data_IF_526995530719
#
_entry.id   IF_526995530719
#
_cell.length_a   1.000
_cell.length_b   1.000
_cell.length_c   1.000
_cell.angle_alpha   90.00
_cell.angle_beta   90.00
_cell.angle_gamma   90.00
#
_symmetry.space_group_name_H-M   'P 1'
#
loop_
_entity.id
_entity.type
_entity.pdbx_description
1 polymer ?
#
# COMPACT_ATOMS: atom_id res chain seq x y z
N UNK A 1 5.72 -89.62 4.10
CA UNK A 1 6.30 -87.88 4.78
C UNK A 1 6.50 -87.69 3.44
N UNK A 2 5.07 -86.55 3.05
CA UNK A 2 5.15 -86.23 1.94
C UNK A 2 5.81 -84.59 1.83
N UNK A 3 6.82 -84.46 0.85
CA UNK A 3 6.97 -82.77 1.13
C UNK A 3 6.35 -82.03 -0.08
N UNK A 4 6.06 -81.09 0.36
CA UNK A 4 4.81 -79.64 -0.18
C UNK A 4 5.98 -79.04 -0.75
N UNK A 5 5.89 -78.72 -2.32
CA UNK A 5 6.82 -77.95 -2.97
C UNK A 5 5.44 -76.71 -3.22
N UNK A 6 6.58 -75.50 -2.31
CA UNK A 6 5.93 -74.12 -2.53
C UNK A 6 5.79 -73.68 -3.86
N UNK A 7 4.97 -73.42 -4.89
CA UNK A 7 4.83 -72.39 -6.06
C UNK A 7 5.23 -71.27 -5.88
N UNK A 8 6.14 -70.42 -6.26
CA UNK A 8 6.46 -68.80 -6.04
C UNK A 8 5.62 -68.73 -7.78
N UNK A 9 4.62 -67.55 -7.07
CA UNK A 9 3.91 -67.21 -8.33
C UNK A 9 4.29 -65.98 -8.50
N UNK A 10 5.23 -65.93 -9.59
CA UNK A 10 5.49 -64.46 -10.15
C UNK A 10 4.28 -63.64 -10.50
N UNK A 11 4.79 -62.32 -9.88
CA UNK A 11 3.66 -61.38 -9.93
C UNK A 11 4.12 -60.23 -11.18
N UNK A 12 3.62 -60.07 -12.31
CA UNK A 12 3.86 -59.66 -13.24
C UNK A 12 3.01 -58.33 -12.93
N UNK A 13 4.04 -56.89 -12.80
CA UNK A 13 3.76 -55.67 -12.38
C UNK A 13 3.53 -55.25 -13.75
N UNK A 14 2.13 -54.54 -14.19
CA UNK A 14 1.76 -53.49 -15.05
C UNK A 14 2.30 -52.38 -14.50
N UNK A 15 3.66 -51.67 -15.71
CA UNK A 15 4.31 -50.05 -15.22
C UNK A 15 2.81 -48.87 -15.03
N UNK A 16 2.64 -48.31 -13.94
CA UNK A 16 1.57 -46.97 -13.81
C UNK A 16 2.05 -46.74 -14.57
N UNK A 17 0.96 -46.07 -15.38
CA UNK A 17 1.15 -44.78 -16.36
C UNK A 17 1.68 -43.68 -16.08
N UNK A 18 2.70 -43.31 -16.98
CA UNK A 18 3.28 -41.86 -16.33
C UNK A 18 2.17 -40.62 -16.79
N UNK A 19 2.62 -40.31 -15.81
CA UNK A 19 1.60 -39.16 -15.23
C UNK A 19 1.75 -37.68 -16.49
N UNK A 20 0.63 -37.34 -16.78
CA UNK A 20 0.59 -36.37 -17.52
C UNK A 20 1.98 -35.20 -17.75
N UNK A 21 2.13 -34.76 -18.53
CA UNK A 21 2.77 -33.13 -18.50
C UNK A 21 1.84 -32.49 -17.56
N UNK A 22 2.46 -31.56 -16.74
CA UNK A 22 2.21 -30.31 -15.91
C UNK A 22 1.41 -29.67 -17.05
N UNK A 23 -0.03 -29.07 -17.09
CA UNK A 23 -0.40 -28.42 -17.82
C UNK A 23 0.34 -27.01 -17.62
N UNK A 24 0.10 -25.90 -19.13
CA UNK A 24 1.48 -24.96 -18.76
C UNK A 24 -0.16 -23.92 -18.09
N UNK A 25 0.97 -22.95 -17.21
CA UNK A 25 0.16 -22.12 -16.11
C UNK A 25 -1.06 -21.39 -17.29
N UNK A 26 -2.06 -21.62 -16.46
CA UNK A 26 -3.01 -20.53 -17.30
C UNK A 26 -2.68 -18.96 -17.25
N UNK A 27 -2.19 -18.67 -18.58
CA UNK A 27 -2.05 -17.06 -18.96
C UNK A 27 -3.12 -16.34 -18.59
N UNK A 28 -3.76 -15.99 -17.95
CA UNK A 28 -4.30 -15.12 -17.28
C UNK A 28 -3.79 -13.84 -18.37
N UNK A 29 -4.73 -12.98 -19.44
CA UNK A 29 -4.66 -12.39 -20.06
C UNK A 29 -4.28 -11.25 -19.01
N UNK A 30 -2.97 -10.79 -19.28
CA UNK A 30 -2.65 -9.34 -18.60
C UNK A 30 -3.22 -8.37 -19.46
N UNK A 31 -4.26 -7.53 -18.33
CA UNK A 31 -4.53 -6.31 -18.86
C UNK A 31 -3.50 -5.43 -18.95
N UNK A 32 -2.72 -5.44 -19.64
CA UNK A 32 -1.41 -4.62 -20.25
C UNK A 32 -1.62 -3.22 -20.93
N UNK A 33 -2.21 -2.18 -19.90
CA UNK A 33 -1.80 -1.21 -20.54
C UNK A 33 -0.85 -0.20 -21.03
N UNK A 34 0.23 -0.81 -20.77
CA UNK A 34 1.85 -0.70 -20.96
C UNK A 34 2.76 -1.30 -21.67
N UNK A 35 1.87 -2.20 -22.92
CA UNK A 35 2.77 -3.27 -23.46
C UNK A 35 4.23 -2.57 -23.84
N UNK A 36 4.19 -1.36 -24.10
CA UNK A 36 5.81 -0.61 -24.76
C UNK A 36 6.67 -0.66 -23.80
N UNK A 37 6.60 -0.57 -22.19
CA UNK A 37 7.48 -0.70 -21.03
C UNK A 37 7.23 -2.65 -21.00
N UNK A 38 7.09 -3.65 -20.78
CA UNK A 38 6.65 -5.02 -20.55
C UNK A 38 8.16 -5.60 -20.80
N UNK A 39 9.11 -5.72 -19.87
CA UNK A 39 10.16 -6.39 -19.65
C UNK A 39 10.19 -7.45 -19.85
N UNK A 40 11.15 -8.49 -20.96
CA UNK A 40 11.11 -9.98 -20.74
C UNK A 40 11.16 -10.33 -19.56
N UNK A 41 12.12 -9.72 -18.54
CA UNK A 41 12.51 -10.12 -17.14
C UNK A 41 11.45 -10.43 -15.87
N UNK A 42 10.66 -9.41 -16.39
CA UNK A 42 9.26 -9.21 -15.52
C UNK A 42 8.83 -8.28 -15.75
N UNK A 43 7.44 -9.24 -16.47
CA UNK A 43 5.88 -8.98 -16.88
C UNK A 43 5.32 -7.93 -16.02
N UNK A 44 5.19 -9.16 -14.43
CA UNK A 44 4.58 -8.81 -13.15
C UNK A 44 5.00 -7.24 -13.06
N UNK A 45 5.46 -6.55 -13.21
CA UNK A 45 6.18 -5.37 -12.91
C UNK A 45 5.32 -4.67 -13.66
N UNK A 46 4.81 -4.61 -14.99
CA UNK A 46 4.36 -3.29 -15.73
C UNK A 46 2.93 -3.40 -15.13
N UNK A 47 1.99 -5.04 -14.61
CA UNK A 47 1.07 -4.92 -14.14
C UNK A 47 0.58 -4.29 -12.60
N UNK A 48 1.76 -4.92 -12.09
CA UNK A 48 1.88 -3.88 -10.39
C UNK A 48 1.81 -2.46 -10.81
N UNK A 49 2.60 -1.62 -11.59
CA UNK A 49 2.87 -0.06 -11.72
C UNK A 49 1.28 0.33 -11.61
N UNK A 50 0.54 -0.40 -13.30
CA UNK A 50 -0.29 -0.62 -13.55
C UNK A 50 -1.50 -0.33 -12.50
N UNK A 51 -1.62 -1.64 -11.83
CA UNK A 51 -2.37 -1.52 -10.41
C UNK A 51 -2.41 0.03 -9.35
N UNK A 52 -0.73 -0.08 -9.37
CA UNK A 52 -0.43 1.20 -8.54
C UNK A 52 -0.99 2.28 -8.78
N UNK A 53 -1.03 2.87 -10.36
CA UNK A 53 -1.40 4.23 -10.30
C UNK A 53 -3.02 4.10 -10.03
N UNK A 54 -3.82 2.57 -10.35
CA UNK A 54 -5.09 2.64 -10.52
C UNK A 54 -5.48 2.48 -9.04
N UNK A 55 -4.82 2.51 -8.22
CA UNK A 55 -4.88 1.89 -6.61
C UNK A 55 -4.97 3.70 -6.04
N UNK A 56 -3.98 3.77 -6.47
CA UNK A 56 -3.30 5.38 -6.14
C UNK A 56 -4.25 6.17 -6.09
N UNK A 57 -4.89 6.08 -7.26
CA UNK A 57 -6.41 7.22 -7.91
C UNK A 57 -7.29 6.95 -6.87
N UNK A 58 -7.96 5.73 -6.48
CA UNK A 58 -8.62 5.31 -5.81
C UNK A 58 -8.73 5.80 -4.73
N UNK A 59 -7.56 5.71 -4.24
CA UNK A 59 -7.01 5.82 -2.36
C UNK A 59 -7.17 7.57 -2.23
N UNK A 60 -6.38 8.29 -3.34
CA UNK A 60 -6.55 9.59 -3.13
C UNK A 60 -7.95 10.41 -3.25
N UNK A 61 -8.95 9.99 -4.43
CA UNK A 61 -10.37 10.24 -4.07
C UNK A 61 -10.98 9.47 -2.85
N UNK A 62 -10.72 8.14 -2.21
CA UNK A 62 -11.07 8.11 -1.12
C UNK A 62 -11.18 8.85 0.19
N UNK A 63 -9.77 9.23 0.50
CA UNK A 63 -9.09 10.13 1.55
C UNK A 63 -9.85 11.59 1.35
N UNK A 64 -10.14 12.15 0.35
CA UNK A 64 -10.79 13.42 0.01
C UNK A 64 -12.35 13.30 0.69
N UNK A 65 -12.89 12.22 -0.09
CA UNK A 65 -14.49 12.03 0.56
C UNK A 65 -14.96 11.75 1.56
N UNK A 66 -13.28 11.03 2.31
CA UNK A 66 -13.72 10.33 4.11
C UNK A 66 -13.44 11.93 4.78
N UNK A 67 -12.83 12.44 4.18
CA UNK A 67 -11.96 14.02 5.35
C UNK A 67 -13.02 14.73 4.99
N UNK A 68 -14.07 15.16 3.90
CA UNK A 68 -15.12 15.79 3.19
C UNK A 68 -16.26 15.27 4.13
N UNK A 69 -16.44 14.06 4.47
CA UNK A 69 -17.62 13.30 4.94
C UNK A 69 -17.62 13.59 6.63
N UNK A 70 -16.22 13.70 6.84
CA UNK A 70 -16.00 13.90 8.58
C UNK A 70 -15.96 15.62 8.91
N UNK A 71 -16.29 16.64 7.68
CA UNK A 71 -16.81 17.93 7.91
C UNK A 71 -15.63 18.76 7.93
N UNK A 72 -14.56 18.25 7.08
CA UNK A 72 -13.44 19.29 6.93
C UNK A 72 -13.76 19.16 4.97
N UNK A 73 -14.13 19.77 4.13
CA UNK A 73 -14.06 19.61 2.73
C UNK A 73 -12.64 20.52 2.28
N UNK A 74 -12.60 20.56 0.94
CA UNK A 74 -11.79 21.12 0.28
C UNK A 74 -10.43 20.95 0.83
N UNK A 75 -9.87 20.18 1.01
CA UNK A 75 -8.75 19.32 1.26
C UNK A 75 -8.35 18.57 -0.13
N UNK A 76 -6.28 18.59 -0.48
CA UNK A 76 -6.31 17.75 -1.15
C UNK A 76 -5.81 16.64 -0.89
N UNK A 77 -5.55 15.31 -1.38
CA UNK A 77 -4.91 14.04 -0.74
C UNK A 77 -3.85 14.59 0.20
N UNK A 78 -2.94 14.98 -0.41
CA UNK A 78 -1.88 15.69 0.26
C UNK A 78 -1.84 16.27 2.18
N UNK A 79 -2.64 17.22 1.53
CA UNK A 79 -3.55 18.01 2.72
C UNK A 79 -3.93 16.70 3.84
N UNK A 80 -4.82 15.95 3.42
CA UNK A 80 -5.60 14.78 4.68
C UNK A 80 -4.21 14.06 4.96
N UNK A 81 -3.22 13.79 4.08
CA UNK A 81 -2.53 12.51 4.69
C UNK A 81 -1.43 13.49 5.72
N UNK A 82 -0.80 14.65 5.46
CA UNK A 82 -0.48 15.65 6.32
C UNK A 82 -0.99 15.64 7.76
N UNK A 83 -2.56 16.20 7.43
CA UNK A 83 -3.38 16.24 9.07
C UNK A 83 -3.14 14.68 9.46
N UNK A 84 -3.21 13.49 8.99
CA UNK A 84 -3.20 12.09 9.90
C UNK A 84 -1.66 12.10 10.06
N UNK A 85 -0.55 12.45 9.47
CA UNK A 85 0.82 12.23 9.93
C UNK A 85 0.85 13.51 11.06
N UNK A 86 0.61 14.52 11.15
CA UNK A 86 0.55 15.54 12.50
C UNK A 86 -0.06 14.74 13.50
N UNK A 87 -1.47 14.63 13.08
CA UNK A 87 -1.89 13.55 14.24
C UNK A 87 -1.26 12.36 15.12
N UNK A 88 -0.91 11.46 14.12
CA UNK A 88 0.10 10.42 14.53
C UNK A 88 0.87 10.71 15.70
N UNK A 89 0.31 10.03 16.51
CA UNK A 89 1.29 9.78 18.27
C UNK A 89 1.22 10.99 18.95
N UNK A 90 0.64 11.80 18.58
CA UNK A 90 -0.25 12.89 19.61
C UNK A 90 1.37 13.48 20.33
N UNK A 91 2.55 13.98 19.18
CA UNK A 91 3.65 14.55 19.46
C UNK A 91 3.86 15.49 18.41
N UNK A 92 4.83 16.84 18.57
CA UNK A 92 4.94 17.57 17.70
C UNK A 92 5.91 16.81 16.74
N UNK A 93 5.91 17.51 15.51
CA UNK A 93 6.59 17.01 14.43
C UNK A 93 7.18 18.26 13.44
N UNK A 94 8.73 18.08 13.55
CA UNK A 94 9.04 18.83 12.29
C UNK A 94 9.03 18.61 10.81
N UNK A 95 8.71 19.75 10.01
CA UNK A 95 8.80 19.80 8.37
C UNK A 95 9.25 18.81 8.11
N UNK A 96 10.58 18.35 8.28
CA UNK A 96 11.46 17.68 7.59
C UNK A 96 11.17 16.11 8.23
N UNK A 97 10.51 15.70 9.62
CA UNK A 97 10.16 14.78 9.89
C UNK A 97 9.05 14.30 8.86
N UNK A 98 8.54 14.82 8.64
CA UNK A 98 6.37 15.08 7.90
C UNK A 98 7.12 14.27 6.72
N UNK A 99 8.57 15.62 5.63
CA UNK A 99 8.37 15.13 4.95
C UNK A 99 9.44 13.43 4.53
N UNK A 100 9.97 13.54 5.52
CA UNK A 100 10.67 11.93 5.22
C UNK A 100 9.88 10.83 5.62
N UNK A 101 9.13 11.11 6.80
CA UNK A 101 7.93 9.81 6.50
C UNK A 101 7.20 9.60 5.41
N UNK A 102 7.17 10.83 4.92
CA UNK A 102 5.83 10.77 3.59
C UNK A 102 6.24 10.66 2.77
N UNK A 103 7.65 10.38 2.17
CA UNK A 103 8.79 10.20 0.78
C UNK A 103 8.62 11.48 0.26
N UNK A 104 8.53 12.62 0.59
CA UNK A 104 8.25 13.37 -0.25
C UNK A 104 9.14 14.43 -0.50
N UNK A 105 10.06 14.64 -1.49
CA UNK A 105 11.47 15.39 -1.31
C UNK A 105 10.70 17.22 -1.69
N UNK A 106 10.08 17.16 -2.28
CA UNK A 106 9.96 19.01 -1.86
C UNK A 106 9.13 19.09 -1.03
N UNK A 107 10.16 19.97 -0.07
CA UNK A 107 9.19 20.56 1.49
C UNK A 107 8.45 21.65 1.15
N UNK A 108 8.37 22.39 -0.57
CA UNK A 108 6.72 23.10 -0.09
C UNK A 108 5.81 22.91 -0.43
N UNK A 109 5.71 21.60 -1.02
CA UNK A 109 4.14 20.89 -0.92
C UNK A 109 3.57 21.04 0.38
N UNK A 110 4.59 20.41 1.19
CA UNK A 110 4.16 20.20 2.61
C UNK A 110 3.86 21.11 3.43
N UNK A 111 4.77 21.76 3.58
CA UNK A 111 4.90 23.42 4.36
C UNK A 111 3.48 24.59 3.38
N UNK A 112 3.32 24.07 2.13
CA UNK A 112 1.77 24.84 1.74
C UNK A 112 0.61 23.98 2.22
N UNK A 113 0.82 22.79 2.48
CA UNK A 113 -0.27 21.62 3.14
C UNK A 113 -0.38 22.33 4.45
N UNK A 114 0.93 22.25 4.91
CA UNK A 114 0.56 22.91 6.46
C UNK A 114 0.19 24.38 6.95
N UNK A 115 0.31 25.41 5.83
CA UNK A 115 -0.40 26.62 5.93
C UNK A 115 -1.74 26.38 5.80
N UNK A 116 -2.19 25.90 4.95
CA UNK A 116 -3.34 25.56 4.73
C UNK A 116 -4.55 25.05 5.90
N UNK A 117 -3.83 24.32 6.40
CA UNK A 117 -4.61 23.41 7.89
C UNK A 117 -4.09 24.33 8.92
N UNK A 118 -3.47 24.86 9.14
CA UNK A 118 -3.39 25.96 10.18
C UNK A 118 -4.53 26.95 9.65
N UNK A 119 -4.55 27.32 8.69
CA UNK A 119 -5.65 28.62 7.85
C UNK A 119 -6.84 27.62 8.72
N UNK A 120 -7.02 26.40 8.30
CA UNK A 120 -8.50 25.65 8.59
C UNK A 120 -8.34 25.59 10.53
N UNK A 121 -7.45 25.86 10.85
CA UNK A 121 -7.49 26.17 12.59
C UNK A 121 -7.31 24.26 13.39
N UNK A 122 -6.88 23.55 12.07
CA UNK A 122 -6.90 21.85 12.97
C UNK A 122 -5.62 21.51 12.72
N UNK A 123 -4.47 22.46 12.42
CA UNK A 123 -3.22 22.39 12.86
C UNK A 123 -2.33 23.43 13.52
N UNK A 124 -1.26 23.71 14.14
CA UNK A 124 -1.25 24.59 15.34
C UNK A 124 0.66 24.65 14.96
N UNK A 125 1.45 25.72 14.62
CA UNK A 125 2.90 25.43 15.35
C UNK A 125 3.46 26.45 16.21
N UNK A 126 4.25 25.51 16.77
CA UNK A 126 4.94 26.38 18.03
C UNK A 126 6.50 26.43 17.38
N UNK A 127 7.11 27.78 17.86
CA UNK A 127 8.91 28.24 17.86
C UNK A 127 8.72 27.89 18.95
N UNK A 128 10.57 27.24 18.62
CA UNK A 128 11.43 27.02 19.93
C UNK A 128 12.86 27.38 19.46
N UNK A 129 13.30 28.40 19.84
CA UNK A 129 14.59 28.77 19.31
C UNK A 129 14.10 28.73 17.43
N UNK A 130 15.58 27.85 16.74
CA UNK A 130 15.32 27.68 15.72
C UNK A 130 14.45 26.84 14.84
N UNK A 131 13.73 25.93 15.90
CA UNK A 131 13.19 24.83 15.54
C UNK A 131 11.48 25.23 15.50
N UNK A 132 10.42 25.26 14.18
CA UNK A 132 9.39 24.92 14.69
C UNK A 132 9.09 23.79 14.06
N UNK A 133 7.55 23.29 14.95
CA UNK A 133 7.09 22.02 15.41
C UNK A 133 5.45 22.53 14.83
N UNK A 134 4.83 21.42 14.54
CA UNK A 134 3.47 21.04 14.12
C UNK A 134 1.95 20.37 14.44
N UNK A 135 1.68 20.66 15.79
CA UNK A 135 0.92 19.48 16.59
C UNK A 135 -1.03 19.88 15.93
N UNK A 136 -1.35 18.75 15.91
CA UNK A 136 -2.68 18.57 15.76
C UNK A 136 -3.77 19.70 17.13
N UNK A 137 -4.81 20.39 16.39
CA UNK A 137 -5.96 21.35 17.33
C UNK A 137 -6.80 20.20 18.06
N UNK A 138 -7.22 20.12 18.91
CA UNK A 138 -8.49 19.54 19.32
C UNK A 138 -9.35 19.50 17.82
N UNK A 139 -9.73 20.93 17.59
CA UNK A 139 -10.66 20.66 16.30
C UNK A 139 -9.99 19.59 15.42
N UNK A 140 -8.97 19.53 15.00
CA UNK A 140 -8.24 19.12 14.41
C UNK A 140 -8.57 17.42 14.59
N UNK A 141 -8.48 17.49 16.04
CA UNK A 141 -8.17 15.92 16.42
C UNK A 141 -9.90 15.58 16.20
N UNK A 142 -10.67 16.08 16.20
CA UNK A 142 -12.35 16.07 16.21
C UNK A 142 -12.67 15.47 14.64
N UNK A 143 -12.37 15.92 13.40
CA UNK A 143 -12.42 16.02 12.89
C UNK A 143 -11.49 14.22 11.89
N UNK A 144 -10.44 13.88 12.61
CA UNK A 144 -9.38 13.22 12.45
C UNK A 144 -10.13 11.84 13.29
N UNK A 145 -10.89 11.94 13.72
CA UNK A 145 -11.80 10.61 14.62
C UNK A 145 -13.34 10.69 13.73
N UNK A 146 -13.53 11.67 13.16
CA UNK A 146 -14.78 11.31 12.39
C UNK A 146 -13.87 10.65 11.19
N UNK A 147 -13.20 10.77 10.65
CA UNK A 147 -12.94 10.39 9.78
C UNK A 147 -12.62 8.77 10.10
N UNK A 148 -12.38 8.63 11.13
CA UNK A 148 -11.98 6.96 11.37
C UNK A 148 -13.11 6.34 11.75
N UNK A 149 -14.21 6.69 12.00
CA UNK A 149 -15.77 6.54 12.12
C UNK A 149 -16.24 6.25 10.74
N UNK A 150 -16.18 6.72 10.01
CA UNK A 150 -16.48 6.98 8.36
C UNK A 150 -15.54 5.58 7.60
N UNK A 151 -14.18 6.05 7.95
CA UNK A 151 -13.45 4.89 7.69
C UNK A 151 -13.84 3.58 8.14
N UNK A 152 -13.96 3.14 9.22
CA UNK A 152 -14.59 2.14 9.81
C UNK A 152 -15.80 1.19 9.33
N UNK A 153 -16.62 2.12 9.10
CA UNK A 153 -18.21 2.38 8.78
C UNK A 153 -18.14 1.53 6.70
N UNK A 154 -17.74 2.77 6.50
CA UNK A 154 -17.40 2.63 5.06
C UNK A 154 -16.22 1.49 4.20
N UNK A 155 -15.45 1.43 4.62
CA UNK A 155 -14.00 0.62 4.29
C UNK A 155 -13.98 -0.77 4.88
N UNK A 156 -13.72 -0.41 6.03
CA UNK A 156 -13.06 -1.59 7.03
C UNK A 156 -14.27 -2.92 7.33
N UNK A 157 -15.43 -2.30 7.12
CA UNK A 157 -17.07 -3.23 7.19
C UNK A 157 -16.98 -3.79 6.36
N UNK A 158 -16.57 -3.38 4.87
CA UNK A 158 -16.91 -3.79 3.44
C UNK A 158 -15.71 -4.79 3.46
N UNK A 159 -14.65 -4.87 4.02
CA UNK A 159 -13.45 -5.71 3.89
C UNK A 159 -13.77 -7.20 3.93
N UNK A 160 -14.87 -7.13 5.00
CA UNK A 160 -15.51 -8.51 6.08
C UNK A 160 -14.61 -9.46 6.23
N UNK A 161 -14.33 -9.32 6.91
CA UNK A 161 -13.48 -10.18 7.93
C UNK A 161 -13.01 -11.91 7.28
N UNK A 162 -12.41 -11.76 5.94
CA UNK A 162 -11.68 -12.77 5.40
C UNK A 162 -10.31 -13.05 5.87
N UNK A 163 -9.95 -13.81 6.70
CA UNK A 163 -8.76 -14.05 7.41
C UNK A 163 -7.18 -13.89 6.28
N UNK A 164 -7.89 -14.38 5.44
CA UNK A 164 -6.99 -14.23 3.80
C UNK A 164 -6.90 -13.06 2.86
N UNK A 165 -7.68 -12.11 2.83
CA UNK A 165 -7.63 -10.78 2.59
C UNK A 165 -6.52 -10.04 3.64
N UNK A 166 -6.79 -10.16 4.37
CA UNK A 166 -6.15 -9.22 5.83
C UNK A 166 -4.81 -9.71 5.46
N UNK A 167 -4.40 -10.83 5.65
CA UNK A 167 -2.93 -11.29 5.77
C UNK A 167 -1.98 -10.64 4.30
N UNK A 168 -3.18 -10.76 3.15
CA UNK A 168 -2.73 -10.71 1.75
C UNK A 168 -2.63 -9.18 1.28
N UNK A 169 -3.38 -8.16 2.23
CA UNK A 169 -3.10 -6.68 2.60
C UNK A 169 -1.87 -6.71 3.21
N UNK A 170 -1.30 -7.06 4.37
CA UNK A 170 0.04 -7.34 5.30
C UNK A 170 0.88 -7.38 4.47
N UNK A 171 0.92 -8.13 3.82
CA UNK A 171 2.22 -8.55 2.76
C UNK A 171 1.90 -7.53 1.29
N UNK A 172 0.89 -7.32 0.59
CA UNK A 172 1.51 -6.03 0.22
C UNK A 172 1.65 -5.10 0.64
N UNK A 173 1.49 -4.88 1.77
CA UNK A 173 1.78 -3.48 2.43
C UNK A 173 2.77 -3.60 2.59
N UNK A 174 3.92 -4.73 2.81
CA UNK A 174 5.32 -5.34 3.30
C UNK A 174 5.98 -4.62 1.96
N UNK A 175 5.36 -5.32 0.73
CA UNK A 175 6.07 -5.09 -0.60
C UNK A 175 6.34 -3.84 -1.31
N UNK A 176 5.18 -2.95 -0.73
CA UNK A 176 4.97 -1.06 -1.20
C UNK A 176 6.42 -0.71 -0.73
N UNK A 177 6.47 -1.11 0.78
CA UNK A 177 7.75 -0.11 1.43
C UNK A 177 8.83 -0.60 1.38
N UNK A 178 8.79 -1.99 0.29
CA UNK A 178 10.26 -2.19 -0.08
C UNK A 178 10.39 -1.50 -1.82
N UNK A 179 9.46 -1.83 -2.05
CA UNK A 179 9.17 -0.89 -3.96
C UNK A 179 9.71 -0.03 -3.69
N UNK A 180 9.44 0.86 -2.39
CA UNK A 180 9.49 2.18 -2.49
C UNK A 180 11.10 2.37 -2.45
N UNK A 181 11.75 2.13 -1.81
CA UNK A 181 13.25 1.90 -1.77
C UNK A 181 13.92 1.79 -2.93
N UNK A 182 13.10 0.52 -3.53
CA UNK A 182 13.90 0.32 -4.87
C UNK A 182 13.40 1.37 -5.88
N UNK A 183 12.25 2.30 -5.79
CA UNK A 183 12.23 3.20 -6.46
C UNK A 183 12.70 4.23 -6.38
N UNK A 184 13.11 4.60 -5.32
CA UNK A 184 14.00 5.87 -4.86
C UNK A 184 15.09 5.32 -5.58
N UNK A 185 15.85 4.48 -5.44
CA UNK A 185 17.25 4.10 -5.82
C UNK A 185 17.12 3.94 -7.21
N UNK A 186 16.21 3.52 -8.03
CA UNK A 186 16.13 3.83 -9.35
C UNK A 186 16.36 5.06 -10.01
N UNK A 187 15.40 5.93 -9.24
CA UNK A 187 15.43 7.05 -9.42
C UNK A 187 16.40 8.22 -9.37
N UNK A 188 17.59 8.11 -8.48
CA UNK A 188 18.57 8.75 -8.09
C UNK A 188 19.63 8.24 -9.31
N UNK A 189 19.63 6.90 -9.56
CA UNK A 189 20.42 6.06 -11.04
C UNK A 189 19.88 6.52 -12.25
N UNK A 190 18.55 7.01 -12.63
CA UNK A 190 18.30 8.01 -13.61
C UNK A 190 18.78 9.00 -13.85
N UNK A 191 18.45 9.98 -12.83
CA UNK A 191 18.88 11.30 -12.57
C UNK A 191 20.29 11.35 -12.68
N UNK A 192 21.46 10.42 -12.72
CA UNK A 192 23.07 10.72 -13.27
C UNK A 192 23.26 9.92 -14.36
N UNK A 193 22.33 9.82 -15.32
CA UNK A 193 22.75 9.27 -17.05
C UNK A 193 22.65 10.55 -17.44
#
# INVERSE_FOLDING_TARGET
MPAWSVRVMKKTGTPAPRGAPPSPPSSTPSIVSSAHLVSPRSAEMSEFEFGLIVAGNAFHRWVVHCMSAAGLPDLTPLDVLVLHHVTHRARNKRLADICFIMNVEDTHLINYSLKKLQNLGVVVSSKSGKDVTYACTDMGMDHVNRYREIRESCLINALNADDGLNRDIGELARLLRLLSGIYDQAARSAASL
#
